data_IF_261826465878
#
_entry.id   IF_261826465878
#
_cell.length_a   1.000
_cell.length_b   1.000
_cell.length_c   1.000
_cell.angle_alpha   90.00
_cell.angle_beta   90.00
_cell.angle_gamma   90.00
#
_symmetry.space_group_name_H-M   'P 1'
#
loop_
_entity.id
_entity.type
_entity.pdbx_description
1 polymer ?
#
# COMPACT_ATOMS: atom_id res chain seq x y z
N UNK A 1 5.71 4.52 28.41
CA UNK A 1 6.24 4.76 26.98
C UNK A 1 5.97 3.48 26.12
N UNK A 2 5.36 3.57 25.22
CA UNK A 2 5.46 2.17 23.87
C UNK A 2 6.90 1.94 23.89
N UNK A 3 7.14 0.39 24.18
CA UNK A 3 8.72 -0.33 23.60
C UNK A 3 9.11 0.20 22.35
N UNK A 4 9.89 0.85 22.06
CA UNK A 4 10.26 0.73 20.61
C UNK A 4 11.77 -0.25 20.22
N UNK A 5 10.78 -0.85 19.31
CA UNK A 5 11.60 -2.30 18.86
C UNK A 5 12.73 -1.68 18.39
N UNK A 6 14.37 -2.65 18.19
CA UNK A 6 15.20 -2.26 17.49
C UNK A 6 14.93 -2.48 16.36
N UNK A 7 15.87 -2.06 15.01
CA UNK A 7 15.73 -2.08 13.75
C UNK A 7 15.65 -4.17 13.87
N UNK A 8 17.28 -4.34 14.49
CA UNK A 8 16.76 -6.33 14.14
C UNK A 8 15.75 -6.98 14.55
N UNK A 9 15.13 -6.30 16.07
CA UNK A 9 13.80 -7.07 16.59
C UNK A 9 12.67 -6.99 15.29
N UNK A 10 12.69 -5.50 14.86
CA UNK A 10 11.75 -5.54 13.78
C UNK A 10 12.23 -6.65 12.16
N UNK A 11 13.31 -6.73 11.83
CA UNK A 11 13.66 -7.65 10.92
C UNK A 11 13.54 -8.96 11.36
N UNK A 12 13.53 -9.28 12.48
CA UNK A 12 13.28 -10.79 12.95
C UNK A 12 12.06 -11.11 13.36
N UNK A 13 11.14 -10.25 13.48
CA UNK A 13 9.77 -10.10 13.71
C UNK A 13 8.96 -10.60 11.79
N UNK A 14 9.55 -9.37 11.42
CA UNK A 14 9.22 -9.68 9.81
C UNK A 14 9.55 -10.94 8.82
N UNK A 15 10.91 -11.44 9.15
CA UNK A 15 11.32 -12.35 8.70
C UNK A 15 10.66 -13.89 9.49
N UNK A 16 10.22 -13.71 10.71
CA UNK A 16 9.67 -15.00 11.07
C UNK A 16 8.32 -15.35 10.74
N UNK A 17 7.72 -14.01 10.21
CA UNK A 17 6.02 -13.47 9.39
C UNK A 17 6.12 -14.36 7.91
N UNK A 18 6.89 -14.15 7.77
CA UNK A 18 7.86 -14.41 6.08
C UNK A 18 7.25 -16.07 6.27
N UNK A 19 8.27 -16.94 6.96
CA UNK A 19 8.55 -17.95 7.20
C UNK A 19 7.13 -18.92 7.83
N UNK A 20 6.84 -18.21 8.61
CA UNK A 20 4.99 -18.61 9.03
C UNK A 20 4.00 -18.77 8.10
N UNK A 21 4.10 -17.89 6.86
CA UNK A 21 3.45 -18.10 5.96
C UNK A 21 3.86 -18.88 4.51
N UNK A 22 5.11 -19.22 4.59
CA UNK A 22 5.73 -20.30 3.95
C UNK A 22 6.10 -19.86 2.35
N UNK A 23 6.03 -18.56 2.37
CA UNK A 23 6.35 -18.34 1.28
C UNK A 23 7.96 -17.28 0.70
N UNK A 24 8.24 -17.99 -0.40
CA UNK A 24 9.85 -17.44 -1.37
C UNK A 24 9.73 -15.92 -1.23
N UNK A 25 9.93 -15.10 -0.69
CA UNK A 25 9.96 -13.69 -0.70
C UNK A 25 11.04 -13.12 0.16
N UNK A 26 12.14 -12.54 -0.56
CA UNK A 26 13.51 -11.75 0.32
C UNK A 26 12.73 -10.50 1.04
N UNK A 27 13.04 -10.41 2.59
CA UNK A 27 13.20 -9.03 3.21
C UNK A 27 14.22 -8.10 2.79
N UNK A 28 14.19 -6.96 2.71
CA UNK A 28 14.87 -6.10 2.14
C UNK A 28 14.96 -4.54 3.09
N UNK A 29 15.76 -3.75 3.78
CA UNK A 29 15.37 -2.31 4.40
C UNK A 29 16.02 -1.31 3.25
N UNK A 30 15.12 -0.47 3.04
CA UNK A 30 15.44 0.62 2.15
C UNK A 30 14.38 1.94 2.70
N UNK A 31 15.24 3.43 2.68
CA UNK A 31 14.62 4.84 3.10
C UNK A 31 13.69 4.72 2.48
N UNK A 32 12.73 4.38 2.21
CA UNK A 32 11.94 4.77 1.16
C UNK A 32 11.02 5.98 1.30
N UNK A 33 10.71 5.91 2.78
CA UNK A 33 9.49 6.98 3.00
C UNK A 33 7.73 6.24 2.82
N UNK A 34 7.93 5.55 2.31
CA UNK A 34 6.75 4.35 2.79
C UNK A 34 7.23 3.20 3.65
N UNK A 35 6.16 2.88 4.34
CA UNK A 35 6.60 2.21 5.81
C UNK A 35 6.77 0.46 5.52
N UNK A 36 6.07 -0.10 4.28
CA UNK A 36 6.45 -1.62 3.69
C UNK A 36 5.56 -1.30 2.67
N UNK A 37 6.40 -2.30 1.64
CA UNK A 37 5.76 -2.74 0.44
C UNK A 37 6.71 -3.60 -0.59
N UNK A 38 5.47 -4.20 -1.11
CA UNK A 38 5.91 -5.15 -1.68
C UNK A 38 6.38 -4.84 -3.34
N UNK A 39 7.99 -4.65 -3.86
CA UNK A 39 8.40 -5.02 -5.31
C UNK A 39 8.50 -6.22 -5.61
N UNK A 40 6.92 -6.05 -6.68
CA UNK A 40 6.91 -7.55 -7.45
C UNK A 40 7.42 -7.54 -8.57
N UNK A 41 8.58 -6.72 -8.74
CA UNK A 41 9.16 -6.94 -9.83
C UNK A 41 10.54 -7.66 -9.54
N UNK A 42 11.15 -7.74 -8.40
CA UNK A 42 12.04 -8.32 -7.60
C UNK A 42 11.72 -9.46 -6.97
N UNK A 43 10.21 -8.89 -6.21
CA UNK A 43 9.65 -10.42 -5.71
C UNK A 43 10.31 -10.28 -4.12
N UNK A 44 10.36 -9.13 -3.78
CA UNK A 44 11.13 -8.43 -2.42
C UNK A 44 10.00 -7.66 -1.67
N UNK A 45 9.98 -7.81 0.01
CA UNK A 45 9.73 -6.97 0.63
C UNK A 45 10.58 -5.71 1.12
N UNK A 46 10.39 -4.49 0.95
CA UNK A 46 11.11 -3.22 1.31
C UNK A 46 10.17 -2.82 2.32
N UNK A 47 11.14 -2.72 3.16
CA UNK A 47 10.45 -1.85 5.13
C UNK A 47 11.52 -0.68 4.96
N UNK A 48 10.78 0.14 5.25
CA UNK A 48 11.51 1.65 5.75
C UNK A 48 11.21 1.40 7.23
N UNK A 49 12.38 1.08 8.10
CA UNK A 49 12.23 0.61 9.45
C UNK A 49 11.27 2.02 10.68
N UNK A 50 12.48 3.30 10.09
CA UNK A 50 11.59 4.51 10.95
C UNK A 50 10.26 5.18 10.20
N UNK A 51 9.70 4.95 9.22
CA UNK A 51 8.95 4.91 9.00
C UNK A 51 7.16 4.19 8.92
N UNK A 52 8.42 2.86 9.27
CA UNK A 52 7.04 1.71 9.90
C UNK A 52 6.66 1.82 11.54
N UNK A 53 7.87 2.58 11.93
CA UNK A 53 7.58 2.96 13.60
C UNK A 53 6.54 4.23 13.40
N UNK A 54 6.84 5.03 12.96
CA UNK A 54 5.66 6.19 13.21
C UNK A 54 4.17 5.68 12.29
N UNK A 55 4.28 5.11 11.64
CA UNK A 55 2.82 5.29 11.21
C UNK A 55 2.20 4.38 12.06
N UNK A 56 2.43 2.94 12.91
CA UNK A 56 1.88 2.78 13.97
C UNK A 56 1.50 3.67 14.73
N UNK A 57 1.97 4.76 15.01
CA UNK A 57 1.24 5.39 15.80
C UNK A 57 0.50 6.46 15.53
N UNK A 58 0.51 6.31 13.75
CA UNK A 58 -0.52 7.28 13.45
C UNK A 58 -2.37 6.89 13.01
N UNK A 59 -1.80 5.39 13.95
CA UNK A 59 -3.36 4.21 13.86
C UNK A 59 -3.93 5.59 14.61
N UNK A 60 -5.69 5.36 14.19
CA UNK A 60 -6.54 5.86 15.12
C UNK A 60 -6.48 5.31 16.91
N UNK A 61 -6.30 3.92 17.11
CA UNK A 61 -6.15 3.53 18.39
C UNK A 61 -4.76 3.21 18.00
N UNK A 62 -4.19 2.85 19.54
CA UNK A 62 -3.17 2.43 20.11
C UNK A 62 -3.18 1.13 19.71
N UNK A 63 -2.10 0.42 18.95
CA UNK A 63 -1.86 -1.15 18.54
C UNK A 63 0.04 -1.19 18.81
N UNK A 64 0.04 -2.06 19.49
CA UNK A 64 1.72 -2.70 19.99
C UNK A 64 2.42 -2.99 18.38
N UNK A 65 3.66 -2.57 18.10
CA UNK A 65 4.32 -2.35 16.93
C UNK A 65 4.82 -3.85 16.93
N UNK A 66 4.59 -4.85 17.30
CA UNK A 66 4.57 -6.24 17.02
C UNK A 66 3.47 -6.60 16.05
N UNK A 67 2.63 -6.37 16.74
CA UNK A 67 1.08 -6.67 16.09
C UNK A 67 0.55 -6.10 14.76
N UNK A 68 1.23 -4.60 14.68
CA UNK A 68 1.39 -3.81 13.44
C UNK A 68 2.11 -4.46 12.34
N UNK A 69 3.14 -4.80 12.42
CA UNK A 69 4.47 -5.69 11.87
C UNK A 69 4.31 -6.97 10.85
N UNK A 70 3.35 -7.58 11.75
CA UNK A 70 2.89 -8.58 11.45
C UNK A 70 1.31 -8.11 10.20
N UNK A 71 0.53 -7.46 10.91
CA UNK A 71 -0.52 -7.54 9.85
C UNK A 71 0.28 -7.10 8.47
N UNK A 72 0.88 -6.20 8.65
CA UNK A 72 1.60 -5.47 7.28
C UNK A 72 2.23 -6.48 6.30
N UNK A 73 3.08 -7.15 7.15
CA UNK A 73 3.78 -7.89 6.47
C UNK A 73 3.10 -9.29 5.82
N UNK A 74 1.65 -9.98 6.19
CA UNK A 74 1.17 -10.98 5.61
C UNK A 74 0.06 -9.57 4.69
N UNK A 75 0.02 -8.62 4.82
CA UNK A 75 -0.46 -7.52 3.54
C UNK A 75 0.23 -7.02 2.50
N UNK A 76 1.60 -7.72 2.61
CA UNK A 76 2.34 -7.41 1.20
C UNK A 76 2.85 -8.96 0.71
N UNK A 77 2.25 -9.79 1.32
CA UNK A 77 2.35 -11.13 0.67
C UNK A 77 1.16 -11.52 0.26
N UNK A 78 0.11 -10.98 0.64
CA UNK A 78 -1.31 -10.97 0.00
C UNK A 78 -1.26 -10.12 -1.44
N UNK A 79 0.05 -9.34 -1.52
CA UNK A 79 0.25 -9.03 -2.83
C UNK A 79 0.93 -9.62 -3.48
N UNK A 80 2.09 -10.66 -2.37
CA UNK A 80 2.70 -11.74 -3.37
C UNK A 80 1.99 -12.82 -4.37
N UNK A 81 0.49 -12.96 -3.43
CA UNK A 81 -0.19 -14.10 -3.93
C UNK A 81 -0.79 -13.69 -5.42
N UNK A 82 -0.60 -12.19 -5.66
CA UNK A 82 -1.08 -12.07 -6.82
C UNK A 82 -0.27 -11.55 -8.20
N UNK A 83 1.10 -11.77 -8.01
CA UNK A 83 2.21 -11.32 -8.34
C UNK A 83 2.00 -10.97 -10.07
N UNK A 84 1.61 -12.48 -10.25
CA UNK A 84 0.75 -12.54 -11.92
C UNK A 84 -0.10 -10.99 -12.39
N UNK A 85 -1.11 -10.98 -11.44
CA UNK A 85 -1.72 -10.14 -11.99
C UNK A 85 -0.60 -8.20 -11.83
N UNK A 86 -0.11 -8.53 -10.56
CA UNK A 86 1.10 -6.59 -10.94
C UNK A 86 2.14 -6.50 -12.02
N UNK A 87 2.30 -8.35 -12.22
CA UNK A 87 3.33 -8.02 -13.56
C UNK A 87 2.47 -7.68 -15.32
N UNK A 88 1.25 -8.24 -14.76
CA UNK A 88 0.29 -8.39 -16.14
C UNK A 88 -0.25 -6.81 -16.27
N UNK A 89 0.18 -6.01 -15.17
CA UNK A 89 -0.32 -4.52 -15.05
C UNK A 89 1.17 -3.41 -15.58
N UNK A 90 2.04 -4.03 -15.73
CA UNK A 90 3.43 -3.37 -15.81
C UNK A 90 3.81 -2.12 -16.70
N UNK A 91 2.80 -2.50 -17.86
CA UNK A 91 3.32 -1.98 -19.01
C UNK A 91 2.37 -0.72 -19.05
N UNK A 92 0.85 -0.91 -18.23
CA UNK A 92 0.18 0.45 -18.18
C UNK A 92 0.69 1.05 -16.72
N UNK A 93 1.40 0.27 -15.72
CA UNK A 93 2.38 1.93 -14.74
C UNK A 93 3.17 2.53 -15.15
N UNK A 94 3.90 1.81 -16.24
CA UNK A 94 5.03 3.07 -17.14
C UNK A 94 4.53 4.09 -17.93
N UNK A 95 3.21 3.31 -18.84
CA UNK A 95 2.43 4.43 -18.64
C UNK A 95 2.41 5.34 -18.52
N UNK A 96 1.96 5.23 -17.14
CA UNK A 96 1.17 6.05 -16.26
C UNK A 96 2.18 7.05 -15.61
N UNK A 97 3.59 6.49 -14.95
CA UNK A 97 4.75 6.94 -14.65
C UNK A 97 5.14 8.29 -15.70
N UNK A 98 4.97 7.69 -17.42
CA UNK A 98 5.49 8.52 -18.10
C UNK A 98 4.65 9.94 -17.82
N UNK A 99 3.27 9.70 -18.36
CA UNK A 99 2.15 10.71 -18.12
C UNK A 99 2.27 11.30 -16.99
N UNK A 100 2.68 10.89 -15.75
CA UNK A 100 3.36 12.01 -14.60
C UNK A 100 4.38 13.05 -14.90
N UNK A 101 5.10 12.34 -15.26
CA UNK A 101 6.48 13.01 -15.36
C UNK A 101 6.07 13.95 -16.45
N UNK A 102 5.67 14.39 -17.58
CA UNK A 102 5.26 14.88 -18.84
C UNK A 102 4.52 16.17 -18.15
N UNK A 103 3.25 15.75 -17.02
CA UNK A 103 2.41 16.81 -16.65
C UNK A 103 3.43 17.42 -15.76
N UNK A 104 3.84 17.30 -15.02
CA UNK A 104 4.85 17.85 -13.83
C UNK A 104 5.65 18.84 -14.81
N UNK A 105 6.18 18.37 -15.41
CA UNK A 105 7.14 19.30 -16.54
C UNK A 105 6.45 20.60 -17.38
N UNK A 106 5.51 19.80 -17.59
CA UNK A 106 4.34 21.21 -18.60
C UNK A 106 3.50 21.94 -16.95
N UNK A 107 3.56 21.81 -16.38
CA UNK A 107 3.10 22.34 -15.63
C UNK A 107 1.18 21.94 -15.29
N UNK A 108 0.53 21.35 -15.91
CA UNK A 108 -0.64 20.55 -16.12
C UNK A 108 -1.31 20.06 -14.42
N UNK A 109 -0.60 19.89 -14.00
CA UNK A 109 -0.75 18.84 -12.84
C UNK A 109 -2.95 18.79 -12.47
N UNK A 110 -3.57 19.66 -13.24
CA UNK A 110 -4.75 20.35 -13.23
C UNK A 110 -5.56 20.14 -14.60
N UNK A 111 -4.80 19.51 -15.49
CA UNK A 111 -5.80 19.46 -16.71
C UNK A 111 -6.58 18.29 -16.68
N UNK A 112 -8.03 18.15 -17.45
CA UNK A 112 -8.76 16.95 -17.62
C UNK A 112 -8.29 15.54 -17.59
N UNK A 113 -7.57 15.80 -19.16
CA UNK A 113 -7.00 14.10 -19.22
C UNK A 113 -6.20 13.75 -18.47
N UNK A 114 -4.93 14.44 -17.81
CA UNK A 114 -4.11 14.08 -16.31
C UNK A 114 -4.71 13.35 -15.32
N UNK A 115 -5.85 14.74 -15.27
CA UNK A 115 -6.61 13.88 -13.68
C UNK A 115 -7.38 12.81 -14.09
N UNK A 116 -7.93 12.29 -15.17
CA UNK A 116 -8.79 11.36 -15.73
C UNK A 116 -8.17 10.09 -15.69
N UNK A 117 -6.88 10.08 -16.02
CA UNK A 117 -5.94 9.86 -15.68
C UNK A 117 -5.42 9.16 -14.38
N UNK A 118 -5.11 9.63 -13.46
CA UNK A 118 -5.33 9.59 -11.57
C UNK A 118 -6.48 9.04 -11.80
N UNK A 119 -7.39 9.29 -11.80
CA UNK A 119 -8.83 8.36 -11.31
C UNK A 119 -8.55 7.45 -11.44
N UNK A 120 -7.92 7.03 -12.95
CA UNK A 120 -7.99 5.23 -13.51
C UNK A 120 -7.16 4.62 -12.77
N UNK A 121 -6.03 5.40 -12.04
CA UNK A 121 -4.92 4.83 -11.83
C UNK A 121 -5.71 4.40 -10.08
N UNK A 122 -6.03 5.54 -9.11
CA UNK A 122 -6.12 5.12 -7.99
C UNK A 122 -7.24 3.96 -7.92
N UNK A 123 -8.47 4.10 -9.09
CA UNK A 123 -9.00 2.91 -9.28
C UNK A 123 -8.55 1.66 -9.32
N UNK A 124 -7.65 1.57 -10.41
CA UNK A 124 -6.52 0.36 -10.03
C UNK A 124 -6.15 -0.15 -8.75
N UNK A 125 -5.36 0.99 -8.46
CA UNK A 125 -4.38 0.91 -6.84
C UNK A 125 -5.37 0.50 -5.85
N UNK A 126 -6.85 0.65 -6.19
CA UNK A 126 -7.84 0.37 -4.65
C UNK A 126 -8.09 -1.23 -5.21
N UNK A 127 -8.13 -1.40 -6.13
CA UNK A 127 -8.28 -2.99 -6.23
C UNK A 127 -7.42 -3.69 -5.91
N UNK A 128 -6.60 -3.12 -6.37
CA UNK A 128 -5.04 -3.71 -6.15
C UNK A 128 -4.92 -4.08 -4.57
N UNK A 129 -4.88 -3.20 -3.80
CA UNK A 129 -4.77 -2.95 -2.33
C UNK A 129 -5.93 -3.80 -1.66
N UNK A 130 -7.51 -3.44 -1.91
CA UNK A 130 -8.12 -4.62 -1.96
C UNK A 130 -8.21 -6.45 -1.91
N UNK A 131 -7.44 -6.25 -2.79
CA UNK A 131 -7.28 -7.59 -3.64
C UNK A 131 -5.97 -8.46 -2.26
N UNK A 132 -5.21 -7.27 -1.80
CA UNK A 132 -3.93 -7.88 -1.27
C UNK A 132 -4.30 -8.47 0.36
N UNK A 133 -5.73 -7.34 0.40
CA UNK A 133 -6.12 -7.46 1.96
C UNK A 133 -6.68 -8.46 2.16
N UNK A 134 -8.13 -9.04 0.96
CA UNK A 134 -8.18 -10.29 0.95
C UNK A 134 -7.68 -11.50 1.25
N UNK A 135 -6.40 -11.60 0.42
CA UNK A 135 -5.35 -12.60 -0.03
C UNK A 135 -4.74 -12.59 1.67
N UNK A 136 -4.26 -11.44 2.23
CA UNK A 136 -3.78 -11.64 3.45
C UNK A 136 -5.15 -12.20 5.01
N UNK A 137 -6.55 -11.87 4.38
CA UNK A 137 -7.30 -12.28 5.23
C UNK A 137 -7.25 -13.81 5.36
N UNK A 138 -7.49 -14.73 4.24
CA UNK A 138 -7.23 -15.61 4.24
C UNK A 138 -5.95 -16.54 4.92
N UNK A 139 -4.78 -16.16 4.32
CA UNK A 139 -3.51 -16.42 5.08
C UNK A 139 -3.73 -15.99 6.82
N UNK A 140 -4.27 -15.03 6.77
CA UNK A 140 -4.36 -14.62 8.71
C UNK A 140 -5.31 -15.42 8.88
N UNK A 141 -6.72 -15.95 8.17
CA UNK A 141 -7.21 -17.24 9.46
C UNK A 141 -7.40 -18.56 8.99
N UNK A 142 -5.69 -18.83 8.28
CA UNK A 142 -5.52 -20.17 8.20
C UNK A 142 -4.43 -20.42 9.21
N UNK A 143 -3.60 -19.43 9.49
CA UNK A 143 -2.33 -19.50 10.21
C UNK A 143 -2.17 -18.44 11.25
N UNK A 144 -3.47 -18.04 11.76
CA UNK A 144 -3.68 -17.32 13.46
C UNK A 144 -2.73 -16.75 13.75
N UNK A 145 -1.81 -15.85 12.50
CA UNK A 145 -0.93 -14.72 12.66
C UNK A 145 -0.90 -13.79 13.53
N UNK A 146 -2.74 -13.09 13.52
CA UNK A 146 -2.81 -11.89 15.10
C UNK A 146 -4.46 -12.47 14.58
N UNK A 147 -5.01 -11.52 16.04
CA UNK A 147 -6.39 -11.55 16.01
C UNK A 147 -6.79 -10.76 14.93
N UNK A 148 -8.26 -11.20 14.76
CA UNK A 148 -9.60 -10.25 13.63
C UNK A 148 -9.82 -9.35 14.07
N UNK A 149 -9.69 -8.93 14.87
CA UNK A 149 -9.75 -7.58 15.31
C UNK A 149 -8.80 -6.25 15.34
N UNK A 150 -7.12 -6.88 15.74
CA UNK A 150 -6.45 -6.43 15.00
C UNK A 150 -6.06 -5.96 13.34
N UNK A 151 -6.57 -6.95 12.95
CA UNK A 151 -5.86 -7.19 11.73
C UNK A 151 -7.57 -6.25 10.49
N UNK A 152 -8.67 -6.09 10.83
CA UNK A 152 -9.61 -5.36 10.46
C UNK A 152 -9.02 -4.00 10.78
N UNK A 153 -8.94 -3.81 11.84
CA UNK A 153 -8.67 -2.08 12.20
C UNK A 153 -7.47 -1.64 11.15
N UNK A 154 -6.44 -2.38 11.02
CA UNK A 154 -5.18 -1.71 10.48
C UNK A 154 -5.73 -2.20 8.87
N UNK A 155 -6.51 -2.89 8.43
CA UNK A 155 -7.29 -3.09 7.36
C UNK A 155 -7.72 -1.80 6.73
N UNK A 156 -8.83 -1.76 7.54
CA UNK A 156 -10.19 -0.57 7.31
C UNK A 156 -9.20 0.74 7.12
N UNK A 157 -8.00 1.22 8.46
CA UNK A 157 -7.21 2.67 8.14
C UNK A 157 -6.61 3.10 7.02
N UNK A 158 -6.15 1.66 6.74
CA UNK A 158 -5.09 1.28 5.38
C UNK A 158 -5.96 1.67 4.57
N UNK A 159 -6.61 1.37 4.22
CA UNK A 159 -7.72 1.33 2.72
C UNK A 159 -8.71 2.42 2.60
N UNK A 160 -8.73 3.29 4.03
CA UNK A 160 -9.24 4.47 4.05
C UNK A 160 -8.38 5.58 3.63
N UNK A 161 -6.97 5.60 3.45
CA UNK A 161 -6.09 6.07 3.39
C UNK A 161 -6.45 6.81 1.48
N UNK A 162 -6.52 5.36 0.74
CA UNK A 162 -6.59 5.23 -0.46
C UNK A 162 -7.70 5.65 -1.18
N UNK A 163 -8.96 6.05 0.11
CA UNK A 163 -10.07 6.03 -0.40
C UNK A 163 -10.71 7.85 -0.09
N UNK A 164 -10.17 8.03 1.15
CA UNK A 164 -9.65 10.06 0.99
C UNK A 164 -9.08 10.74 -0.34
N UNK A 165 -7.57 9.84 -0.39
CA UNK A 165 -6.74 10.15 -1.73
C UNK A 165 -7.58 10.32 -3.41
N UNK A 166 -8.67 9.44 -3.20
CA UNK A 166 -9.05 9.14 -4.82
C UNK A 166 -10.38 10.23 -4.23
N UNK A 167 -11.23 10.24 -3.47
CA UNK A 167 -12.12 11.07 -3.18
C UNK A 167 -11.66 12.87 -3.38
N UNK A 168 -10.95 12.86 -2.74
CA UNK A 168 -10.19 14.82 -3.05
C UNK A 168 -10.14 14.87 -4.70
N UNK A 169 -8.95 13.78 -5.07
CA UNK A 169 -8.44 13.65 -6.59
C UNK A 169 -9.76 13.90 -7.58
N UNK A 170 -11.04 12.94 -7.22
CA UNK A 170 -12.23 12.82 -7.42
C UNK A 170 -13.13 14.04 -7.91
N UNK A 171 -13.33 14.92 -6.72
CA UNK A 171 -13.83 16.26 -6.77
C UNK A 171 -13.28 17.18 -7.24
N UNK A 172 -12.08 17.28 -7.87
CA UNK A 172 -10.94 18.43 -8.26
C UNK A 172 -11.64 17.88 -10.23
N UNK A 173 -11.63 16.69 -10.35
CA UNK A 173 -11.64 15.95 -11.89
C UNK A 173 -13.39 16.97 -12.05
N UNK A 174 -14.50 16.28 -11.34
CA UNK A 174 -15.48 16.74 -11.52
C UNK A 174 -15.94 18.33 -11.47
N UNK A 175 -14.79 19.18 -10.91
CA UNK A 175 -15.10 20.35 -10.92
C UNK A 175 -14.60 20.71 -12.12
N UNK A 176 -13.80 20.52 -12.87
CA UNK A 176 -13.10 21.06 -13.84
C UNK A 176 -14.17 20.24 -15.19
N UNK A 177 -14.64 19.17 -15.22
CA UNK A 177 -15.75 18.93 -15.99
C UNK A 177 -16.81 19.47 -16.47
N UNK A 178 -17.46 20.45 -15.14
CA UNK A 178 -18.30 21.04 -15.10
C UNK A 178 -17.84 22.72 -15.90
N UNK A 179 -16.63 22.73 -15.29
CA UNK A 179 -16.00 23.77 -15.91
C UNK A 179 -15.78 23.87 -17.43
N UNK A 180 -15.30 22.92 -18.02
CA UNK A 180 -15.45 22.89 -19.21
C UNK A 180 -16.92 22.57 -20.09
N UNK A 181 -17.93 22.39 -19.16
CA UNK A 181 -19.05 22.05 -19.87
C UNK A 181 -19.86 23.43 -19.79
N UNK A 182 -19.20 24.30 -19.13
CA UNK A 182 -19.88 25.78 -19.37
C UNK A 182 -19.20 26.70 -20.02
N UNK A 183 -18.19 26.07 -21.43
CA UNK A 183 -17.73 27.06 -22.02
C UNK A 183 -18.34 26.62 -23.61
#
# INVERSE_FOLDING_TARGET
MRATMTESQIVALIESTIRDVNMNVELKLERTGVNMMYDFIKNEVIVDIDRVQKACNELPEPMALETYLRILTIHELGHAMDRKALLESLDRTKEVITLKKQAAAEKRPTDLPFMKMIIEEHESDIVFEETAWANAGILNSFLGIVDGDSFEKVKSHSLETYRKLYEGDLAIYQALQEETLLV
#
